data_IF_906226832582
#
_entry.id   IF_906226832582
#
_cell.length_a   1.000
_cell.length_b   1.000
_cell.length_c   1.000
_cell.angle_alpha   90.00
_cell.angle_beta   90.00
_cell.angle_gamma   90.00
#
_symmetry.space_group_name_H-M   'P 1'
#
loop_
_entity.id
_entity.type
_entity.pdbx_description
1 polymer ?
#
# COMPACT_ATOMS: atom_id res chain seq x y z
N UNK A 1 40.62 57.27 12.14
CA UNK A 1 39.89 55.99 12.71
C UNK A 1 38.31 56.16 12.36
N UNK A 2 38.31 55.02 11.74
CA UNK A 2 36.88 54.63 11.56
C UNK A 2 36.09 54.43 12.43
N UNK A 3 35.25 55.34 13.27
CA UNK A 3 34.32 54.63 14.06
C UNK A 3 33.60 53.27 13.80
N UNK A 4 33.53 52.20 14.31
CA UNK A 4 33.04 50.96 14.27
C UNK A 4 31.69 51.82 14.98
N UNK A 5 30.42 51.35 13.63
CA UNK A 5 29.23 51.29 14.35
C UNK A 5 29.01 50.18 15.10
N UNK A 6 28.10 49.88 16.40
CA UNK A 6 27.90 48.78 16.97
C UNK A 6 26.50 48.75 16.48
N UNK A 7 25.65 47.48 16.23
CA UNK A 7 24.61 47.26 16.39
C UNK A 7 23.87 47.65 17.51
N UNK A 8 22.55 48.22 17.80
CA UNK A 8 22.30 48.03 18.84
C UNK A 8 21.85 46.60 19.48
N UNK A 9 20.97 46.88 20.66
CA UNK A 9 20.78 45.65 21.15
C UNK A 9 19.12 45.67 21.14
N UNK A 10 18.39 46.60 20.47
CA UNK A 10 17.27 46.69 20.05
C UNK A 10 17.06 46.68 18.69
N UNK A 11 18.07 46.82 18.00
CA UNK A 11 18.01 46.37 16.28
C UNK A 11 18.21 44.78 16.08
N UNK A 12 18.70 44.35 17.10
CA UNK A 12 18.91 42.99 17.25
C UNK A 12 17.64 42.14 17.76
N UNK A 13 17.55 42.23 18.94
CA UNK A 13 16.21 42.04 19.53
C UNK A 13 14.64 41.70 18.23
N UNK A 14 14.34 43.20 17.57
CA UNK A 14 13.71 43.34 16.63
C UNK A 14 14.18 41.74 15.36
N UNK A 15 15.25 41.81 15.18
CA UNK A 15 15.55 41.22 14.35
C UNK A 15 14.90 39.90 14.33
N UNK A 16 15.55 39.15 15.89
CA UNK A 16 14.93 37.80 15.90
C UNK A 16 13.92 37.83 16.44
N UNK A 17 12.77 38.87 16.85
CA UNK A 17 11.56 38.71 17.13
C UNK A 17 10.88 38.50 15.33
N UNK A 18 11.23 39.26 14.32
CA UNK A 18 10.70 39.23 12.95
C UNK A 18 10.96 37.65 12.68
N UNK A 19 12.10 37.02 12.14
CA UNK A 19 12.45 35.79 12.13
C UNK A 19 11.70 34.98 12.82
N UNK A 20 11.26 34.56 14.39
CA UNK A 20 10.77 34.02 15.35
C UNK A 20 9.27 33.65 14.99
N UNK A 21 8.49 35.36 14.83
CA UNK A 21 7.33 34.52 13.84
C UNK A 21 6.98 34.44 12.47
N UNK A 22 8.14 34.94 11.77
CA UNK A 22 8.19 33.96 10.19
C UNK A 22 8.35 32.47 10.51
N UNK A 23 9.26 32.11 11.27
CA UNK A 23 9.65 30.77 11.20
C UNK A 23 8.60 30.22 11.93
N UNK A 24 7.39 30.68 13.03
CA UNK A 24 6.40 29.96 13.99
C UNK A 24 5.38 29.77 12.76
N UNK A 25 5.36 30.63 11.55
CA UNK A 25 4.12 30.15 10.62
C UNK A 25 4.78 29.53 9.68
N UNK A 26 5.63 29.19 8.95
CA UNK A 26 6.75 28.70 8.19
C UNK A 26 6.68 27.54 8.41
N UNK A 27 6.92 26.69 9.57
CA UNK A 27 7.51 25.41 9.93
C UNK A 27 5.79 24.71 9.73
N UNK A 28 4.44 24.93 10.52
CA UNK A 28 3.53 23.96 10.46
C UNK A 28 3.03 24.25 8.80
N UNK A 29 3.41 24.94 8.46
CA UNK A 29 2.88 24.89 6.64
C UNK A 29 3.93 23.92 5.64
N UNK A 30 5.28 23.83 5.75
CA UNK A 30 6.01 23.88 5.43
C UNK A 30 5.79 22.34 5.90
N UNK A 31 5.56 21.77 7.05
CA UNK A 31 5.15 20.69 7.19
C UNK A 31 4.12 20.04 6.71
N UNK A 32 3.04 20.41 6.62
CA UNK A 32 2.11 19.87 5.91
C UNK A 32 2.11 20.15 3.99
N UNK A 33 3.16 21.08 3.88
CA UNK A 33 3.20 20.94 2.27
C UNK A 33 4.47 19.52 1.44
N UNK A 34 5.28 19.13 2.56
CA UNK A 34 5.78 18.04 2.72
C UNK A 34 5.20 16.93 2.90
N UNK A 35 4.12 16.83 3.77
CA UNK A 35 3.29 15.58 3.45
C UNK A 35 2.68 15.54 2.09
N UNK A 36 1.89 16.68 1.99
CA UNK A 36 1.29 16.52 0.47
C UNK A 36 2.32 15.98 -0.66
N UNK A 37 3.47 16.47 -0.85
CA UNK A 37 4.26 15.91 -1.48
C UNK A 37 4.69 14.22 -1.55
N UNK A 38 5.04 13.91 -0.15
CA UNK A 38 4.77 12.16 0.25
C UNK A 38 3.87 11.73 -0.02
N UNK A 39 2.67 12.22 -0.07
CA UNK A 39 1.13 11.54 -0.44
C UNK A 39 1.18 11.06 -2.41
N UNK A 40 1.47 12.97 -2.99
CA UNK A 40 1.57 12.55 -4.27
C UNK A 40 2.47 11.42 -4.65
N UNK A 41 3.82 11.29 -4.32
CA UNK A 41 5.08 10.65 -4.50
C UNK A 41 4.64 9.22 -4.56
N UNK A 42 3.86 8.70 -3.40
CA UNK A 42 2.96 7.03 -3.35
C UNK A 42 1.95 6.87 -4.20
N UNK A 43 1.34 7.99 -4.61
CA UNK A 43 0.47 7.87 -5.88
C UNK A 43 1.18 7.49 -6.96
N UNK A 44 1.99 8.25 -6.92
CA UNK A 44 3.07 8.10 -7.87
C UNK A 44 3.82 6.80 -8.50
N UNK A 45 3.98 5.99 -7.21
CA UNK A 45 4.50 5.05 -6.83
C UNK A 45 3.56 4.01 -7.50
N UNK A 46 2.43 3.86 -7.37
CA UNK A 46 1.35 2.86 -7.40
C UNK A 46 0.70 2.46 -8.61
N UNK A 47 0.97 3.91 -9.54
CA UNK A 47 0.86 4.03 -10.89
C UNK A 47 1.94 3.08 -11.07
N UNK A 48 3.25 3.73 -10.88
CA UNK A 48 4.19 2.87 -11.84
C UNK A 48 4.03 1.25 -11.50
N UNK A 49 3.52 0.77 -10.04
CA UNK A 49 3.17 -0.77 -9.92
C UNK A 49 2.65 -1.30 -10.72
N UNK A 50 1.36 -0.58 -10.99
CA UNK A 50 0.43 -0.72 -11.91
C UNK A 50 0.28 -0.91 -13.19
N UNK A 51 0.84 0.06 -14.18
CA UNK A 51 1.91 -0.17 -15.67
C UNK A 51 2.63 -1.53 -15.38
N UNK A 52 3.77 -1.56 -14.39
CA UNK A 52 4.74 -3.23 -14.84
C UNK A 52 3.91 -3.91 -14.18
N UNK A 53 2.47 -4.05 -13.80
CA UNK A 53 1.41 -5.23 -13.61
C UNK A 53 0.73 -5.35 -15.09
N UNK A 54 0.72 -4.17 -15.49
CA UNK A 54 0.05 -4.65 -17.25
C UNK A 54 0.74 -4.86 -18.04
N UNK A 55 2.01 -4.03 -17.99
CA UNK A 55 3.53 -5.06 -18.63
C UNK A 55 3.51 -6.61 -18.86
N UNK A 56 3.23 -6.90 -17.55
CA UNK A 56 3.50 -8.23 -17.21
C UNK A 56 2.21 -9.20 -17.21
N UNK A 57 0.78 -8.63 -17.34
CA UNK A 57 -0.37 -9.20 -17.84
C UNK A 57 -0.15 -9.63 -19.73
N UNK A 58 0.40 -8.17 -20.03
CA UNK A 58 0.35 -8.15 -21.68
C UNK A 58 1.52 -9.39 -22.24
N UNK A 59 2.64 -9.85 -21.27
CA UNK A 59 3.55 -10.75 -21.65
C UNK A 59 3.08 -12.42 -21.04
N UNK A 60 2.19 -12.58 -20.27
CA UNK A 60 1.80 -13.24 -19.30
C UNK A 60 0.05 -13.66 -19.47
N UNK A 61 0.39 -14.28 -20.40
CA UNK A 61 -1.29 -14.66 -21.50
C UNK A 61 -2.14 -14.05 -20.69
N UNK A 62 -2.09 -12.39 -20.72
CA UNK A 62 -3.29 -11.51 -20.48
C UNK A 62 -3.63 -11.82 -18.40
N UNK A 63 -2.37 -12.48 -18.24
CA UNK A 63 -3.00 -12.79 -16.55
C UNK A 63 -1.91 -12.28 -16.10
N UNK A 64 -2.61 -10.74 -14.86
CA UNK A 64 -2.17 -10.20 -13.86
C UNK A 64 -1.04 -11.03 -13.00
N UNK A 65 -0.61 -10.39 -12.02
CA UNK A 65 0.45 -11.22 -11.48
C UNK A 65 -0.47 -11.68 -9.73
N UNK A 66 0.76 -12.91 -8.87
CA UNK A 66 -0.43 -13.55 -8.06
C UNK A 66 0.78 -13.22 -7.26
N UNK A 67 1.00 -13.44 -6.17
CA UNK A 67 1.59 -13.73 -5.04
C UNK A 67 2.22 -15.22 -4.62
N UNK A 68 1.19 -16.03 -4.99
CA UNK A 68 1.65 -17.81 -4.77
C UNK A 68 3.14 -18.28 -5.30
N UNK A 69 3.84 -18.95 -4.41
CA UNK A 69 4.52 -19.92 -4.23
C UNK A 69 4.25 -21.02 -4.44
N UNK A 70 4.64 -21.75 -5.47
CA UNK A 70 3.75 -23.27 -5.58
C UNK A 70 4.74 -23.99 -5.28
N UNK A 71 5.77 -23.82 -4.07
CA UNK A 71 7.16 -24.70 -3.78
C UNK A 71 6.39 -24.57 -1.99
N UNK A 72 6.34 -25.74 -1.55
CA UNK A 72 6.02 -25.59 -0.06
C UNK A 72 7.47 -25.60 0.77
N UNK A 73 8.31 -25.35 0.20
CA UNK A 73 9.66 -25.14 1.50
C UNK A 73 10.31 -23.51 1.96
N UNK A 74 9.81 -22.73 1.64
CA UNK A 74 9.56 -21.35 1.96
C UNK A 74 8.90 -20.79 3.01
N UNK A 75 8.02 -21.36 3.68
CA UNK A 75 6.79 -20.73 4.47
C UNK A 75 7.95 -20.34 5.74
N UNK A 76 9.22 -18.82 5.91
CA UNK A 76 9.52 -19.10 7.58
C UNK A 76 8.49 -19.10 8.54
N UNK A 77 8.31 -19.08 10.04
CA UNK A 77 7.76 -19.69 10.77
C UNK A 77 6.52 -18.70 11.15
N UNK A 78 5.60 -19.17 10.55
CA UNK A 78 4.03 -18.05 10.70
C UNK A 78 3.43 -18.27 9.63
N UNK A 79 3.88 -18.55 8.47
CA UNK A 79 2.80 -18.71 7.04
C UNK A 79 2.68 -20.35 6.90
N UNK A 80 1.60 -21.29 7.83
CA UNK A 80 1.51 -22.45 7.45
C UNK A 80 0.22 -22.26 6.45
N UNK A 81 0.63 -23.21 5.38
CA UNK A 81 -0.49 -23.34 4.59
C UNK A 81 -1.84 -24.21 4.91
N UNK A 82 -2.34 -23.57 5.97
CA UNK A 82 -3.28 -24.51 6.82
C UNK A 82 -4.45 -24.37 6.24
N UNK A 83 -5.20 -25.01 5.79
CA UNK A 83 -6.36 -24.75 4.93
C UNK A 83 -7.73 -24.48 5.68
N UNK A 84 -7.25 -23.28 6.49
CA UNK A 84 -8.30 -22.60 7.37
C UNK A 84 -10.05 -22.03 6.50
N UNK A 85 -10.64 -21.95 7.21
CA UNK A 85 -12.02 -21.77 6.19
C UNK A 85 -11.83 -20.31 5.47
N UNK A 86 -11.45 -19.47 5.89
CA UNK A 86 -10.68 -18.28 5.03
C UNK A 86 -9.53 -18.84 3.67
N UNK A 87 -9.93 -19.36 2.90
CA UNK A 87 -8.97 -19.78 1.81
C UNK A 87 -8.31 -18.24 1.50
N UNK A 88 -6.93 -18.22 1.32
CA UNK A 88 -6.35 -16.98 1.31
C UNK A 88 -5.82 -15.98 2.31
N UNK A 89 -6.34 -16.26 3.22
CA UNK A 89 -5.70 -15.16 4.19
C UNK A 89 -5.00 -15.07 4.95
N UNK A 90 -4.15 -16.71 5.05
CA UNK A 90 -3.00 -16.78 5.93
C UNK A 90 -1.65 -15.91 4.82
N UNK A 91 -2.19 -16.57 3.47
CA UNK A 91 -1.07 -16.53 2.12
C UNK A 91 -0.73 -14.97 1.85
N UNK A 92 -2.12 -14.18 2.07
CA UNK A 92 -2.61 -12.78 2.17
C UNK A 92 -1.59 -12.16 3.04
N UNK A 93 -1.72 -12.23 4.04
CA UNK A 93 -1.10 -11.83 5.24
C UNK A 93 0.56 -11.94 4.91
N UNK A 94 1.31 -12.59 4.35
CA UNK A 94 2.42 -13.34 4.11
C UNK A 94 3.21 -13.02 3.13
N UNK A 95 2.38 -13.12 1.53
CA UNK A 95 3.15 -12.91 0.56
C UNK A 95 2.82 -11.50 -0.28
N UNK A 96 1.72 -11.07 -0.15
CA UNK A 96 0.87 -9.91 -1.03
C UNK A 96 1.97 -8.56 -0.71
N UNK A 97 2.39 -8.20 0.70
CA UNK A 97 2.68 -7.34 1.04
C UNK A 97 4.18 -7.31 1.86
N UNK A 98 4.55 -8.46 1.41
CA UNK A 98 6.35 -8.70 1.72
C UNK A 98 7.10 -8.42 0.65
N UNK A 99 8.20 -7.29 1.39
CA UNK A 99 9.32 -7.33 -0.33
C UNK A 99 10.24 -8.48 -0.51
N UNK A 100 10.52 -9.28 0.42
CA UNK A 100 11.84 -10.20 0.44
C UNK A 100 11.01 -11.80 1.36
N UNK A 101 11.85 -12.46 1.37
CA UNK A 101 11.71 -13.64 1.62
C UNK A 101 12.21 -13.55 3.72
N UNK A 102 11.86 -14.44 4.47
CA UNK A 102 11.65 -14.92 5.55
C UNK A 102 12.94 -15.42 5.46
N UNK A 103 13.90 -14.85 6.75
CA UNK A 103 15.16 -15.63 6.93
C UNK A 103 16.31 -15.06 6.12
N UNK A 104 16.34 -14.54 5.17
CA UNK A 104 17.34 -13.96 4.45
C UNK A 104 17.91 -12.48 5.34
N UNK A 105 19.37 -12.90 5.24
CA UNK A 105 20.22 -11.94 5.94
C UNK A 105 19.98 -10.44 5.48
N UNK A 106 20.68 -9.06 6.19
CA UNK A 106 20.68 -8.37 6.07
C UNK A 106 21.58 -7.77 4.31
N UNK A 107 22.05 -8.68 4.56
CA UNK A 107 23.04 -8.63 2.96
C UNK A 107 22.83 -9.14 2.18
N UNK A 108 21.57 -10.50 1.68
CA UNK A 108 21.17 -11.16 1.23
C UNK A 108 19.68 -11.44 0.84
N UNK A 109 19.37 -9.73 0.67
CA UNK A 109 18.01 -9.89 0.72
C UNK A 109 17.32 -10.05 -0.57
N UNK A 110 16.40 -11.06 -0.57
CA UNK A 110 15.58 -11.61 -1.57
C UNK A 110 14.52 -11.44 -2.04
N UNK A 111 13.93 -10.53 -3.05
CA UNK A 111 12.80 -10.45 -3.53
C UNK A 111 11.62 -11.47 -3.36
N UNK A 112 10.35 -11.43 -2.98
CA UNK A 112 9.44 -12.02 -2.71
C UNK A 112 7.66 -11.36 -3.42
N UNK A 113 6.93 -12.88 -3.07
CA UNK A 113 5.61 -11.75 -3.50
C UNK A 113 5.70 -10.93 -4.85
N UNK A 114 4.62 -9.89 -4.92
CA UNK A 114 4.29 -9.18 -6.10
C UNK A 114 5.98 -8.12 -6.53
N UNK A 115 6.99 -8.05 -5.85
CA UNK A 115 8.32 -7.48 -6.04
C UNK A 115 8.90 -8.46 -6.87
N UNK A 116 9.17 -9.42 -6.65
CA UNK A 116 9.40 -10.81 -7.32
C UNK A 116 8.61 -10.91 -8.60
N UNK A 117 7.58 -11.27 -9.08
CA UNK A 117 7.05 -11.02 -9.92
C UNK A 117 7.12 -9.70 -11.37
N UNK A 118 7.09 -8.95 -10.63
CA UNK A 118 7.46 -7.80 -11.23
C UNK A 118 8.65 -6.89 -11.76
N UNK A 119 9.63 -8.05 -10.94
CA UNK A 119 11.09 -7.18 -10.93
C UNK A 119 11.27 -7.57 -11.92
N UNK A 120 10.91 -8.35 -13.56
CA UNK A 120 11.33 -7.55 -14.73
C UNK A 120 10.90 -6.47 -15.21
N UNK A 121 9.97 -5.72 -14.63
CA UNK A 121 9.59 -4.42 -14.95
C UNK A 121 9.82 -3.41 -14.08
N UNK A 122 10.09 -3.91 -12.64
CA UNK A 122 10.57 -3.08 -11.72
C UNK A 122 11.43 -3.14 -11.12
N UNK A 123 12.49 -2.37 -11.50
CA UNK A 123 14.22 -2.81 -11.27
C UNK A 123 14.06 -2.05 -9.79
N UNK A 124 13.54 -1.36 -9.06
CA UNK A 124 13.51 -0.78 -7.68
C UNK A 124 12.56 -1.06 -6.67
N UNK A 125 12.85 -1.81 -5.58
CA UNK A 125 12.41 -2.32 -4.88
C UNK A 125 11.73 -1.20 -3.31
N UNK A 126 11.86 -0.17 -3.30
CA UNK A 126 11.42 1.40 -2.97
C UNK A 126 10.17 1.57 -3.72
N UNK A 127 9.81 1.25 -4.95
CA UNK A 127 8.92 1.77 -5.51
C UNK A 127 7.68 0.93 -4.58
N UNK A 128 7.69 -0.28 -4.08
CA UNK A 128 6.97 -0.74 -3.23
C UNK A 128 6.56 0.00 -1.77
N UNK A 129 7.74 1.08 -1.11
CA UNK A 129 7.03 1.54 -0.32
C UNK A 129 6.93 3.14 -0.49
N UNK A 130 5.63 3.81 0.55
CA UNK A 130 5.14 5.21 0.39
C UNK A 130 6.04 5.60 1.59
N UNK A 131 6.89 7.15 0.73
CA UNK A 131 7.71 7.85 1.36
C UNK A 131 6.91 8.18 3.12
N UNK A 132 5.71 8.66 3.03
CA UNK A 132 4.72 8.89 4.00
C UNK A 132 4.96 7.29 5.42
N UNK A 133 5.31 6.56 4.62
CA UNK A 133 5.47 5.39 6.06
C UNK A 133 6.39 5.35 6.39
N UNK A 134 5.94 5.46 8.27
CA UNK A 134 6.96 6.08 9.17
C UNK A 134 7.00 4.22 10.30
N UNK A 135 6.59 3.58 9.73
CA UNK A 135 6.71 1.93 10.67
C UNK A 135 7.08 0.97 9.66
N UNK A 136 8.64 0.76 9.41
CA UNK A 136 8.94 -0.43 8.63
C UNK A 136 9.09 -2.34 9.30
N UNK A 137 8.30 -2.31 10.60
CA UNK A 137 8.18 -3.47 11.05
C UNK A 137 6.92 -3.33 11.39
N UNK A 138 6.10 -4.63 11.16
CA UNK A 138 4.83 -4.84 11.56
C UNK A 138 4.20 -5.94 11.36
N UNK A 139 3.31 -6.06 12.80
CA UNK A 139 2.70 -7.72 12.80
C UNK A 139 3.29 -8.93 12.18
N UNK A 140 4.72 -9.13 11.61
CA UNK A 140 5.08 -10.16 11.88
C UNK A 140 6.63 -10.07 11.86
N UNK A 141 7.08 -11.13 12.90
CA UNK A 141 8.84 -10.53 12.98
C UNK A 141 9.97 -11.20 11.68
N UNK A 142 10.17 -9.99 11.46
CA UNK A 142 11.16 -9.92 10.37
C UNK A 142 10.88 -9.65 8.83
N UNK A 143 12.09 -9.26 8.32
CA UNK A 143 12.41 -8.65 6.91
C UNK A 143 11.25 -7.72 6.14
N UNK A 144 11.11 -6.53 6.42
CA UNK A 144 10.83 -5.48 5.45
C UNK A 144 9.52 -5.24 4.46
N UNK A 145 8.73 -5.21 4.98
CA UNK A 145 7.08 -4.95 4.06
C UNK A 145 7.40 -3.70 3.13
N UNK A 146 5.91 -3.80 2.45
CA UNK A 146 5.69 -3.05 1.44
C UNK A 146 4.71 -2.13 2.27
N UNK A 147 4.31 -0.93 1.31
CA UNK A 147 3.19 0.12 2.19
C UNK A 147 1.74 0.15 0.90
N UNK A 148 1.74 -0.81 0.06
CA UNK A 148 0.52 -0.99 -0.91
C UNK A 148 0.29 -2.44 -0.20
N UNK A 149 -1.21 -2.45 -0.31
CA UNK A 149 -1.92 -3.67 -0.03
C UNK A 149 -2.60 -3.85 -1.70
N UNK A 150 -2.29 -5.59 -2.07
CA UNK A 150 -2.45 -5.53 -3.80
C UNK A 150 -4.23 -6.38 -3.05
N UNK A 151 -4.66 -6.54 -4.26
CA UNK A 151 -5.76 -7.52 -4.13
C UNK A 151 -6.09 -8.74 -3.88
N UNK A 152 -6.06 -9.69 -2.77
CA UNK A 152 -6.16 -10.40 -2.42
C UNK A 152 -7.12 -11.38 -3.52
N UNK A 153 -7.62 -11.29 -3.93
CA UNK A 153 -9.00 -12.08 -4.65
C UNK A 153 -7.71 -13.10 -5.44
N UNK A 154 -6.52 -11.64 -6.14
CA UNK A 154 -5.79 -12.92 -7.21
C UNK A 154 -5.39 -14.18 -6.75
N UNK A 155 -4.65 -13.82 -5.37
CA UNK A 155 -4.02 -15.11 -4.34
C UNK A 155 -4.96 -16.34 -4.31
N UNK A 156 -6.24 -15.96 -4.01
CA UNK A 156 -7.41 -16.45 -3.68
C UNK A 156 -8.09 -17.74 -4.47
N UNK A 157 -7.94 -16.96 -5.91
CA UNK A 157 -8.93 -17.17 -7.16
C UNK A 157 -7.66 -18.62 -7.86
N UNK A 158 -6.53 -18.14 -7.49
CA UNK A 158 -5.56 -19.22 -7.94
C UNK A 158 -5.36 -19.98 -7.09
N UNK A 159 -5.05 -19.90 -5.71
CA UNK A 159 -5.28 -20.94 -4.78
C UNK A 159 -6.77 -22.03 -4.85
N UNK A 160 -7.94 -21.36 -5.30
CA UNK A 160 -9.33 -21.60 -5.56
C UNK A 160 -9.43 -22.83 -6.56
N UNK A 161 -7.98 -22.90 -7.56
CA UNK A 161 -7.70 -23.68 -8.63
C UNK A 161 -8.24 -22.92 -10.05
N UNK A 162 -8.84 -21.87 -9.66
CA UNK A 162 -9.34 -21.35 -11.09
C UNK A 162 -8.04 -20.73 -11.57
N UNK A 163 -6.99 -20.71 -11.52
CA UNK A 163 -5.06 -20.41 -12.09
C UNK A 163 -5.20 -18.70 -12.17
N UNK A 164 -4.54 -17.96 -12.76
CA UNK A 164 -4.15 -16.61 -12.62
C UNK A 164 -5.43 -15.77 -13.20
N UNK A 165 -5.86 -14.28 -12.61
CA UNK A 165 -6.88 -13.65 -12.96
C UNK A 165 -6.65 -12.73 -14.11
N UNK A 166 -7.30 -13.04 -15.25
CA UNK A 166 -6.94 -13.12 -16.57
C UNK A 166 -7.66 -11.46 -16.86
N UNK A 167 -7.23 -11.01 -17.47
CA UNK A 167 -7.83 -9.23 -17.87
C UNK A 167 -9.33 -9.44 -18.50
N UNK A 168 -9.64 -10.61 -19.12
CA UNK A 168 -10.73 -11.21 -19.45
C UNK A 168 -12.07 -10.75 -18.46
N UNK A 169 -11.93 -11.29 -17.37
CA UNK A 169 -12.73 -11.74 -16.22
C UNK A 169 -13.02 -10.07 -15.84
N UNK A 170 -11.89 -9.02 -15.74
CA UNK A 170 -11.82 -7.84 -15.20
C UNK A 170 -13.49 -6.95 -16.41
N UNK A 171 -14.08 -7.18 -15.37
CA UNK A 171 -15.34 -6.44 -16.54
C UNK A 171 -15.31 -4.66 -16.09
N UNK A 172 -14.88 -4.20 -15.00
CA UNK A 172 -14.83 -2.70 -15.31
C UNK A 172 -13.15 -2.85 -14.50
N UNK A 173 -12.71 -2.65 -15.24
CA UNK A 173 -11.31 -2.21 -14.88
C UNK A 173 -10.91 -0.54 -14.44
N UNK A 174 -11.60 0.18 -15.11
CA UNK A 174 -11.90 1.74 -14.17
C UNK A 174 -12.62 1.62 -13.00
N UNK A 175 -12.83 1.06 -12.13
CA UNK A 175 -13.61 1.17 -11.13
C UNK A 175 -12.93 -0.10 -10.52
N UNK A 176 -12.49 -0.62 -10.44
CA UNK A 176 -11.85 -2.11 -9.44
C UNK A 176 -10.28 -1.70 -9.24
N UNK A 177 -10.06 -1.40 -8.00
CA UNK A 177 -8.74 -1.37 -7.52
C UNK A 177 -7.93 -2.54 -7.47
N UNK A 178 -6.42 -2.74 -8.04
CA UNK A 178 -5.60 -4.12 -7.86
C UNK A 178 -4.87 -3.38 -6.87
N UNK A 179 -4.78 -2.29 -6.73
CA UNK A 179 -3.67 -2.28 -5.39
C UNK A 179 -4.36 -1.13 -4.42
N UNK A 180 -4.03 -0.92 -3.41
CA UNK A 180 -4.52 0.15 -1.88
C UNK A 180 -3.31 0.69 -1.46
N UNK A 181 -3.17 1.97 -1.15
CA UNK A 181 -2.20 2.32 0.10
C UNK A 181 -3.07 1.84 1.46
N UNK A 182 -1.97 1.13 2.18
CA UNK A 182 -2.43 1.03 3.65
C UNK A 182 -2.30 1.97 4.15
N UNK A 183 -3.48 2.93 5.12
CA UNK A 183 -3.33 4.09 5.56
C UNK A 183 -2.41 4.16 7.19
N UNK A 184 -1.49 3.40 7.21
CA UNK A 184 -0.69 3.30 8.62
C UNK A 184 0.25 4.38 8.66
N UNK A 185 0.34 5.07 7.42
CA UNK A 185 1.74 6.26 7.68
C UNK A 185 1.57 7.57 8.31
N UNK A 186 0.32 7.75 9.28
CA UNK A 186 0.38 9.47 10.05
C UNK A 186 0.25 8.85 11.21
N UNK A 187 0.44 7.84 11.54
CA UNK A 187 -0.33 7.60 13.27
C UNK A 187 -2.25 7.75 13.69
N UNK A 188 -2.46 7.29 12.15
CA UNK A 188 -3.79 6.54 12.12
C UNK A 188 -4.41 5.57 12.69
N UNK A 189 -4.90 5.61 13.61
CA UNK A 189 -5.30 4.46 14.69
C UNK A 189 -5.67 3.27 13.63
N UNK A 190 -6.03 3.68 12.96
CA UNK A 190 -7.01 2.53 11.88
C UNK A 190 -6.89 2.58 10.32
N UNK A 191 -6.08 1.81 9.86
CA UNK A 191 -5.94 1.33 8.41
C UNK A 191 -7.23 1.05 7.48
N UNK A 192 -7.36 0.94 6.41
CA UNK A 192 -8.46 1.17 5.60
C UNK A 192 -8.76 -0.47 5.91
N UNK A 193 -8.18 -1.33 5.80
CA UNK A 193 -8.40 -3.34 6.21
C UNK A 193 -8.29 -3.51 7.39
N UNK A 194 -7.70 -3.28 8.44
CA UNK A 194 -7.65 -3.46 10.00
C UNK A 194 -7.85 -3.17 11.19
N UNK A 195 -9.19 -2.07 10.89
CA UNK A 195 -10.12 -1.40 11.95
C UNK A 195 -11.26 -2.45 12.36
N UNK A 196 -10.90 -2.71 13.83
CA UNK A 196 -12.21 -3.33 14.67
C UNK A 196 -12.98 -2.78 14.71
N UNK A 197 -13.06 -1.53 14.28
CA UNK A 197 -14.07 -0.18 14.00
C UNK A 197 -14.64 -0.07 12.71
N UNK A 198 -15.14 -1.09 12.09
CA UNK A 198 -15.66 -0.69 10.45
C UNK A 198 -17.07 0.30 10.41
N UNK A 199 -16.45 1.48 11.12
CA UNK A 199 -17.32 2.70 10.67
C UNK A 199 -16.82 4.09 10.51
N UNK A 200 -17.15 4.74 9.51
CA UNK A 200 -16.92 5.83 9.08
C UNK A 200 -16.54 6.28 7.78
N UNK A 201 -16.01 6.77 6.73
CA UNK A 201 -15.41 7.01 5.54
C UNK A 201 -14.14 7.09 5.73
N UNK A 202 -13.46 6.25 5.11
CA UNK A 202 -11.66 5.96 4.92
C UNK A 202 -10.99 6.89 3.43
N UNK A 203 -10.04 7.19 3.79
CA UNK A 203 -9.42 7.49 2.68
C UNK A 203 -8.35 6.74 2.38
N UNK A 204 -7.58 6.97 0.95
CA UNK A 204 -6.67 5.86 0.84
C UNK A 204 -6.02 6.12 -0.65
N UNK A 205 -4.61 6.01 -0.91
CA UNK A 205 -4.03 6.05 -2.52
C UNK A 205 -4.67 4.65 -3.20
N UNK A 206 -5.21 4.87 -4.56
CA UNK A 206 -5.69 3.46 -4.95
C UNK A 206 -5.04 3.60 -6.31
N UNK A 207 -4.92 2.49 -7.47
CA UNK A 207 -4.50 2.55 -8.72
C UNK A 207 -5.47 0.67 -9.34
N UNK A 208 -5.85 0.93 -10.31
CA UNK A 208 -7.15 0.48 -11.20
C UNK A 208 -6.77 -0.63 -12.23
N UNK A 209 -7.32 -1.43 -12.28
CA UNK A 209 -6.98 -1.82 -13.64
C UNK A 209 -6.39 -1.68 -15.08
N UNK A 210 -7.47 -0.71 -15.24
CA UNK A 210 -7.09 0.09 -16.54
C UNK A 210 -5.57 1.19 -16.72
N UNK A 211 -5.09 1.18 -15.09
CA UNK A 211 -3.68 1.79 -14.92
C UNK A 211 -3.77 3.08 -14.50
N UNK A 212 -4.66 3.68 -14.38
CA UNK A 212 -4.82 4.86 -13.01
C UNK A 212 -4.92 4.78 -12.07
N UNK A 213 -4.54 5.88 -11.15
CA UNK A 213 -4.10 5.86 -9.93
C UNK A 213 -5.30 6.83 -9.46
N UNK A 214 -5.85 7.13 -7.94
CA UNK A 214 -6.23 8.00 -7.89
C UNK A 214 -6.37 7.98 -5.95
N UNK A 215 -6.29 9.10 -5.51
CA UNK A 215 -6.67 9.22 -4.10
C UNK A 215 -8.41 9.24 -3.98
N UNK A 216 -9.07 7.90 -3.20
CA UNK A 216 -10.69 7.67 -3.14
C UNK A 216 -10.84 7.62 -1.93
N UNK A 217 -12.12 7.76 -1.40
CA UNK A 217 -12.87 7.96 -0.11
C UNK A 217 -13.61 6.51 0.08
N UNK A 218 -13.79 5.68 0.57
CA UNK A 218 -14.40 4.42 0.75
C UNK A 218 -15.33 4.62 1.97
N UNK A 219 -16.47 4.67 2.26
CA UNK A 219 -17.69 4.52 3.23
C UNK A 219 -17.77 3.25 3.93
N UNK A 220 -17.27 2.97 4.76
CA UNK A 220 -17.06 1.87 6.26
C UNK A 220 -18.64 2.30 6.81
N UNK A 221 -19.64 0.92 6.60
CA UNK A 221 -20.73 1.19 7.51
C UNK A 221 -20.72 0.21 8.15
N UNK A 222 -21.57 0.30 9.72
CA UNK A 222 -22.01 -0.62 10.54
C UNK A 222 -22.33 -0.13 11.37
N UNK A 223 -23.86 0.22 11.99
CA UNK A 223 -23.68 -0.41 13.00
C UNK A 223 -25.42 -1.13 12.83
N UNK A 224 -25.98 -1.69 11.41
CA UNK A 224 -26.79 -2.74 11.65
C UNK A 224 -26.76 -3.58 9.97
N UNK A 225 -25.00 -3.96 10.20
CA UNK A 225 -25.22 -5.00 9.31
C UNK A 225 -25.33 -5.29 7.97
N UNK A 226 -23.65 -4.92 7.25
CA UNK A 226 -23.45 -4.86 6.02
C UNK A 226 -23.16 -3.46 5.25
N UNK A 227 -22.21 -2.87 4.50
CA UNK A 227 -21.10 -3.68 3.72
C UNK A 227 -19.93 -2.96 3.34
N UNK A 228 -18.85 -3.81 3.22
CA UNK A 228 -17.23 -3.05 3.06
C UNK A 228 -16.49 -3.15 3.91
N UNK A 229 -16.15 -4.18 4.51
CA UNK A 229 -15.03 -4.12 5.23
C UNK A 229 -13.34 -4.34 4.67
N UNK A 230 -13.37 -4.21 3.47
CA UNK A 230 -12.16 -4.66 2.55
C UNK A 230 -12.75 -4.82 1.37
N UNK A 231 -11.59 -4.18 0.54
CA UNK A 231 -11.72 -3.95 -1.46
C UNK A 231 -11.47 -5.46 -1.45
N UNK A 232 -11.11 -6.20 -0.36
CA UNK A 232 -10.96 -7.69 -0.59
C UNK A 232 -11.79 -8.22 0.64
N UNK A 233 -13.21 -8.48 0.27
CA UNK A 233 -14.36 -9.34 1.47
C UNK A 233 -13.73 -10.60 1.83
N UNK A 234 -13.24 -10.77 3.33
CA UNK A 234 -12.50 -11.65 4.07
C UNK A 234 -13.82 -12.54 4.86
N UNK A 235 -15.29 -11.89 4.15
CA UNK A 235 -16.13 -12.68 5.05
C UNK A 235 -17.60 -13.56 4.59
N UNK A 236 -17.55 -13.72 2.96
CA UNK A 236 -18.46 -14.10 2.38
C UNK A 236 -17.80 -15.52 1.84
N UNK A 237 -17.60 -16.51 1.49
CA UNK A 237 -17.93 -17.89 0.88
C UNK A 237 -16.68 -17.76 0.23
N UNK A 238 -16.46 -18.86 -0.72
CA UNK A 238 -15.24 -19.31 -1.05
C UNK A 238 -14.74 -19.08 -2.61
N UNK A 239 -15.12 -18.25 -3.67
CA UNK A 239 -15.44 -17.51 -4.76
C UNK A 239 -15.58 -16.34 -5.02
N UNK A 240 -14.16 -15.47 -5.23
CA UNK A 240 -13.90 -14.43 -5.92
C UNK A 240 -14.98 -14.40 -7.65
N UNK A 241 -16.13 -13.31 -7.56
CA UNK A 241 -16.83 -12.68 -8.62
C UNK A 241 -16.18 -11.76 -9.15
N UNK A 242 -15.12 -11.54 -9.56
CA UNK A 242 -14.70 -10.06 -10.45
C UNK A 242 -15.76 -9.46 -11.17
N UNK A 243 -16.96 -9.76 -12.05
CA UNK A 243 -17.85 -9.41 -12.46
C UNK A 243 -18.84 -8.91 -11.69
N UNK A 244 -19.13 -9.48 -10.67
CA UNK A 244 -20.30 -9.34 -9.97
C UNK A 244 -20.12 -8.81 -8.46
N UNK A 245 -18.51 -8.02 -8.33
CA UNK A 245 -17.99 -7.70 -7.06
C UNK A 245 -18.66 -6.38 -6.71
N UNK A 246 -19.02 -6.16 -5.76
CA UNK A 246 -20.36 -4.83 -5.82
C UNK A 246 -20.08 -3.89 -5.53
N UNK A 247 -18.54 -3.14 -5.54
CA UNK A 247 -18.18 -1.55 -5.53
C UNK A 247 -17.11 -1.84 -6.39
N UNK A 248 -16.77 -0.83 -7.19
CA UNK A 248 -16.96 0.51 -8.07
C UNK A 248 -17.21 1.60 -7.10
N UNK A 249 -15.64 2.36 -6.98
CA UNK A 249 -16.02 3.57 -7.14
C UNK A 249 -16.46 4.69 -7.58
#
# INVERSE_FOLDING_TARGET
>A
MKRRTGFTLIELLVVIAIIAILAAILFPVFARAREQARKTSCLSNMKQIMLAAIMYAGDYDEAYPDSQITTNELDGPGCTHTPTPYQGALHIQCWGIRLYYPGTGLTTKQLAGYPLRLNPYIKSPQLFRCPSDNLVDRWISGNERGSYYFRHAHDAYVASGFGAVRMSVVMRPAQLALFVEEMWHHGGADPYAWNGTNTGSKASNAAFYDGHAKYMSVPFVTPLGVANYDLNWFFQGHHWHFPSDPFDI
#
